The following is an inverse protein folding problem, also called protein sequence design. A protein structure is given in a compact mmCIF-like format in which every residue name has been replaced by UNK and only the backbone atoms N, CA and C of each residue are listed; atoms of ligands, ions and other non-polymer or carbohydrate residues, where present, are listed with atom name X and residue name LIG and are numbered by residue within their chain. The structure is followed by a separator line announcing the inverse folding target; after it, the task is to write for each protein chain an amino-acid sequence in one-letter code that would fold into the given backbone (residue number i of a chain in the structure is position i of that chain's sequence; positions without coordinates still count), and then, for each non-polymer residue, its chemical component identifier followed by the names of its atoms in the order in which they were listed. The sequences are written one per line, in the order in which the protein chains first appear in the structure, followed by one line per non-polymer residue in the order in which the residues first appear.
data_IF_378861367082
#
_entry.id   IF_378861367082
#
_cell.length_a   1.000
_cell.length_b   1.000
_cell.length_c   1.000
_cell.angle_alpha   90.00
_cell.angle_beta   90.00
_cell.angle_gamma   90.00
#
_symmetry.space_group_name_H-M   'P 1'
#
loop_
_entity.id
_entity.type
_entity.pdbx_description
1 polymer ?
#
# COMPACT_ATOMS: atom_id res chain seq x y z
N UNK A 1 28.57 18.30 21.02
CA UNK A 1 28.15 19.32 21.34
C UNK A 1 28.71 20.18 22.41
N UNK A 2 28.65 21.47 21.55
CA UNK A 2 29.34 22.85 22.04
C UNK A 2 29.60 23.29 23.84
N UNK A 3 27.88 22.99 24.10
CA UNK A 3 27.05 23.25 25.13
C UNK A 3 26.28 21.84 25.47
N UNK A 4 26.14 21.94 27.01
CA UNK A 4 26.15 20.71 28.08
C UNK A 4 24.86 21.51 28.74
N UNK A 5 23.57 20.36 28.70
CA UNK A 5 22.63 20.78 29.16
C UNK A 5 22.80 21.03 31.06
N UNK A 6 21.88 22.09 31.68
CA UNK A 6 22.03 22.35 32.67
C UNK A 6 20.78 22.04 33.25
N UNK A 7 20.82 21.45 34.88
CA UNK A 7 19.99 21.30 35.67
C UNK A 7 19.71 22.33 36.65
N UNK A 8 18.74 22.91 36.42
CA UNK A 8 18.04 23.99 37.39
C UNK A 8 16.51 23.53 38.07
N UNK A 9 16.72 23.43 39.60
CA UNK A 9 15.41 22.91 40.05
C UNK A 9 14.63 22.00 39.53
N UNK A 10 14.93 20.67 39.31
CA UNK A 10 14.66 19.86 38.68
C UNK A 10 13.75 19.74 36.84
N UNK A 11 14.39 20.97 36.78
CA UNK A 11 14.45 21.11 35.09
C UNK A 11 15.34 21.38 34.34
N UNK A 12 15.53 20.70 32.80
CA UNK A 12 16.91 21.05 32.37
C UNK A 12 16.94 21.57 31.56
N UNK A 13 17.27 22.39 31.63
CA UNK A 13 18.04 23.68 30.72
C UNK A 13 18.37 23.48 29.54
N UNK A 14 18.60 23.96 28.36
CA UNK A 14 19.72 23.65 27.02
C UNK A 14 19.72 25.04 26.47
N UNK A 15 20.83 25.57 25.60
CA UNK A 15 21.00 26.42 25.01
C UNK A 15 20.47 26.38 23.36
N UNK A 16 19.81 27.59 22.98
CA UNK A 16 19.70 27.25 21.37
C UNK A 16 20.49 27.10 20.26
N UNK A 17 21.84 27.24 21.01
CA UNK A 17 23.35 26.52 20.04
C UNK A 17 22.77 25.03 20.09
N UNK A 18 22.61 24.41 21.85
CA UNK A 18 22.63 23.29 21.90
C UNK A 18 21.39 22.47 20.82
N UNK A 19 20.30 23.15 20.91
CA UNK A 19 18.99 22.39 20.27
C UNK A 19 19.29 22.59 18.34
N UNK A 20 20.30 23.31 18.40
CA UNK A 20 20.38 23.74 16.63
C UNK A 20 21.49 22.71 16.46
N UNK A 21 22.44 22.37 17.35
CA UNK A 21 23.07 21.40 16.90
C UNK A 21 23.17 20.26 17.36
N UNK A 22 22.32 19.52 17.94
CA UNK A 22 21.39 18.68 17.99
C UNK A 22 20.42 18.51 17.09
N UNK A 23 19.70 19.07 16.40
CA UNK A 23 19.33 19.51 15.23
C UNK A 23 19.71 18.87 14.42
N UNK A 24 20.86 19.29 14.06
CA UNK A 24 21.70 19.15 13.14
C UNK A 24 22.46 17.87 12.92
N UNK A 25 22.56 17.66 14.17
CA UNK A 25 23.21 15.86 13.86
C UNK A 25 21.67 14.92 13.68
N UNK A 26 20.60 14.78 14.15
CA UNK A 26 19.42 14.43 14.08
C UNK A 26 19.03 14.51 12.67
N UNK A 27 19.04 15.76 11.91
CA UNK A 27 18.95 15.64 10.27
C UNK A 27 20.26 15.09 9.47
N UNK A 28 21.35 15.20 9.79
CA UNK A 28 22.32 14.69 9.31
C UNK A 28 22.51 12.59 9.50
N UNK A 29 22.40 12.24 10.67
CA UNK A 29 22.07 11.24 10.96
C UNK A 29 20.80 10.48 10.28
N UNK A 30 19.88 11.03 10.51
CA UNK A 30 18.60 10.68 9.69
C UNK A 30 18.88 10.90 8.15
N UNK A 31 19.11 11.41 7.46
CA UNK A 31 19.44 11.14 6.06
C UNK A 31 20.67 10.54 5.81
N UNK A 32 21.33 9.58 6.03
CA UNK A 32 22.40 8.99 5.98
C UNK A 32 22.10 7.11 6.02
N UNK A 33 21.26 7.42 7.10
CA UNK A 33 21.22 5.74 7.68
C UNK A 33 19.85 5.35 7.77
N UNK A 34 18.54 6.07 6.85
CA UNK A 34 17.41 4.95 6.85
C UNK A 34 17.41 4.19 6.08
N UNK A 35 16.36 3.38 5.81
CA UNK A 35 15.26 2.67 4.56
C UNK A 35 14.68 4.10 4.42
N UNK A 36 14.16 4.12 2.71
CA UNK A 36 12.98 5.14 2.03
C UNK A 36 12.26 4.26 1.17
N UNK A 37 10.96 4.26 0.97
CA UNK A 37 10.70 3.60 -0.06
C UNK A 37 11.15 4.11 -1.60
N UNK A 38 12.16 3.16 -2.10
CA UNK A 38 12.31 3.26 -3.56
C UNK A 38 11.55 2.75 -4.54
N UNK A 39 10.56 2.14 -4.59
CA UNK A 39 9.06 2.01 -5.33
C UNK A 39 8.16 1.74 -4.71
N UNK A 40 7.12 2.28 -5.63
CA UNK A 40 5.91 1.79 -5.84
C UNK A 40 5.13 0.99 -6.82
N UNK A 41 4.50 -0.63 -6.48
CA UNK A 41 4.02 -1.06 -7.53
C UNK A 41 2.56 -1.30 -7.27
N UNK A 42 1.86 -0.45 -8.61
CA UNK A 42 0.08 -0.69 -8.14
C UNK A 42 -0.08 -2.18 -9.00
N UNK A 43 -0.74 -2.71 -8.54
CA UNK A 43 -1.57 -4.21 -9.35
C UNK A 43 -2.73 -3.54 -9.95
N UNK A 44 -3.26 -2.80 -10.84
CA UNK A 44 -4.72 -3.32 -11.63
C UNK A 44 -5.22 -4.61 -11.60
N UNK A 45 -6.17 -5.06 -10.71
CA UNK A 45 -6.31 -6.37 -11.06
C UNK A 45 -7.48 -6.80 -12.32
N UNK A 46 -6.72 -8.03 -12.60
CA UNK A 46 -7.77 -8.46 -13.98
C UNK A 46 -7.39 -7.81 -14.87
N UNK A 47 -7.95 -8.04 -16.07
CA UNK A 47 -7.56 -7.93 -17.26
C UNK A 47 -7.29 -8.70 -18.95
N UNK A 48 -8.20 -8.00 -19.53
CA UNK A 48 -7.94 -8.96 -21.24
C UNK A 48 -9.50 -9.79 -21.06
N UNK A 49 -8.75 -10.93 -21.30
CA UNK A 49 -10.01 -12.19 -20.85
C UNK A 49 -10.43 -12.38 -19.32
N UNK A 50 -10.05 -11.93 -18.76
CA UNK A 50 -9.96 -11.46 -17.32
C UNK A 50 -10.94 -10.61 -16.89
N UNK A 51 -12.47 -10.90 -16.98
CA UNK A 51 -13.65 -9.83 -16.66
C UNK A 51 -13.08 -8.96 -15.02
N UNK A 52 -12.65 -10.13 -14.54
CA UNK A 52 -13.19 -9.96 -13.07
C UNK A 52 -14.55 -9.83 -12.43
N UNK A 53 -15.15 -9.52 -11.39
CA UNK A 53 -16.70 -9.79 -11.18
C UNK A 53 -17.54 -8.96 -12.46
N UNK A 54 -18.33 -9.02 -12.53
CA UNK A 54 -19.13 -8.22 -13.29
C UNK A 54 -20.89 -8.24 -13.24
N UNK A 55 -21.49 -7.23 -13.12
CA UNK A 55 -22.87 -7.03 -12.92
C UNK A 55 -23.33 -6.13 -13.82
N UNK A 56 -24.87 -6.37 -13.98
CA UNK A 56 -25.45 -5.29 -14.62
C UNK A 56 -26.95 -4.83 -13.58
N UNK A 57 -27.03 -3.42 -13.35
CA UNK A 57 -28.03 -2.86 -12.79
C UNK A 57 -28.82 -2.76 -13.83
N UNK A 58 -30.49 -2.66 -13.57
CA UNK A 58 -31.26 -1.77 -14.13
C UNK A 58 -31.72 -0.60 -13.11
N UNK A 59 -31.60 0.12 -14.03
CA UNK A 59 -32.44 1.78 -13.54
C UNK A 59 -32.98 2.62 -14.45
N UNK A 60 -34.29 2.74 -14.19
CA UNK A 60 -35.54 3.41 -14.95
C UNK A 60 -35.26 2.67 -16.46
N UNK A 61 -35.38 1.32 -15.94
CA UNK A 61 -35.69 0.70 -17.96
C UNK A 61 -34.01 0.50 -17.89
N UNK A 62 -33.22 1.36 -18.28
CA UNK A 62 -31.62 1.19 -18.93
C UNK A 62 -30.78 0.04 -18.31
N UNK A 63 -30.37 -0.66 -18.61
CA UNK A 63 -29.56 -1.86 -18.35
C UNK A 63 -28.04 -1.41 -18.10
N UNK A 64 -27.06 -1.06 -17.29
CA UNK A 64 -25.87 -0.46 -17.09
C UNK A 64 -25.32 -1.66 -16.07
N UNK A 65 -23.93 -2.16 -17.24
CA UNK A 65 -22.99 -3.06 -16.93
C UNK A 65 -22.09 -2.42 -15.92
N UNK A 66 -21.50 -2.92 -15.01
CA UNK A 66 -20.20 -2.38 -14.08
C UNK A 66 -19.35 -3.99 -14.49
N UNK A 67 -18.02 -3.47 -14.54
CA UNK A 67 -16.53 -4.46 -14.66
C UNK A 67 -15.41 -4.17 -13.97
N UNK A 68 -15.39 -5.30 -13.04
CA UNK A 68 -14.53 -4.53 -12.11
C UNK A 68 -12.81 -4.47 -12.67
N UNK A 69 -12.58 -5.70 -13.70
CA UNK A 69 -11.09 -5.12 -14.52
C UNK A 69 -10.95 -3.21 -15.01
N UNK A 70 -12.12 -2.56 -15.39
CA UNK A 70 -12.10 -1.53 -16.13
C UNK A 70 -11.95 -0.36 -15.10
N UNK A 71 -12.24 -0.89 -13.75
CA UNK A 71 -12.81 0.51 -12.61
C UNK A 71 -10.97 -0.21 -12.11
N UNK A 72 -10.42 -1.07 -12.38
CA UNK A 72 -9.43 -1.55 -10.90
C UNK A 72 -8.14 -0.46 -12.18
N UNK A 73 -8.15 -1.03 -13.43
CA UNK A 73 -7.40 0.16 -14.42
C UNK A 73 -7.79 1.41 -14.21
N UNK A 74 -9.03 2.54 -14.29
CA UNK A 74 -9.13 3.45 -13.98
C UNK A 74 -8.84 3.74 -12.72
N UNK A 75 -8.63 3.74 -11.39
CA UNK A 75 -8.16 3.77 -10.51
C UNK A 75 -7.17 3.35 -10.56
N UNK A 76 -6.19 2.43 -10.42
CA UNK A 76 -4.90 2.22 -10.61
C UNK A 76 -4.22 3.35 -11.74
N UNK A 77 -4.65 3.58 -12.47
CA UNK A 77 -3.96 4.84 -13.74
C UNK A 77 -3.56 6.39 -13.16
N UNK A 78 -4.92 6.18 -12.69
CA UNK A 78 -5.14 7.77 -11.34
C UNK A 78 -4.51 7.81 -10.36
N UNK A 79 -4.00 6.52 -9.76
CA UNK A 79 -2.96 6.54 -8.57
C UNK A 79 -1.97 6.60 -9.07
N UNK A 80 -1.41 5.91 -10.32
CA UNK A 80 -0.23 5.85 -10.75
C UNK A 80 0.40 7.51 -11.00
N UNK A 81 -0.67 8.37 -12.03
CA UNK A 81 -0.46 9.73 -11.94
C UNK A 81 0.18 10.67 -10.90
N UNK A 82 -0.82 10.16 -9.77
CA UNK A 82 -0.54 11.23 -8.24
C UNK A 82 0.49 10.53 -8.04
N UNK A 83 1.12 9.60 -8.04
CA UNK A 83 2.12 8.99 -7.17
C UNK A 83 3.42 9.65 -7.73
N UNK A 84 3.62 9.34 -9.87
CA UNK A 84 4.36 9.73 -10.10
C UNK A 84 4.90 11.64 -10.48
N UNK A 85 3.50 12.00 -10.38
CA UNK A 85 3.82 13.51 -9.75
C UNK A 85 4.32 13.96 -8.58
N UNK A 86 3.98 13.17 -7.36
CA UNK A 86 4.48 13.52 -6.23
C UNK A 86 5.77 12.97 -5.73
N UNK A 87 6.39 11.97 -6.71
CA UNK A 87 7.59 11.35 -6.26
C UNK A 87 8.41 11.26 -7.49
N UNK A 88 8.93 12.10 -8.13
CA UNK A 88 9.40 12.08 -9.38
C UNK A 88 11.00 11.16 -9.75
N UNK A 89 11.51 10.99 -7.96
CA UNK A 89 12.65 10.26 -8.03
C UNK A 89 12.48 8.41 -7.46
N UNK A 90 11.08 8.64 -7.58
CA UNK A 90 10.74 6.97 -6.83
C UNK A 90 10.53 6.30 -8.12
N UNK A 91 10.83 4.51 -8.37
CA UNK A 91 10.14 3.78 -9.21
C UNK A 91 9.13 3.61 -8.56
N UNK A 92 7.64 4.26 -9.59
CA UNK A 92 6.46 4.11 -9.73
C UNK A 92 6.07 3.48 -10.81
N UNK A 93 5.43 1.99 -10.71
CA UNK A 93 4.97 1.34 -11.87
C UNK A 93 3.81 0.86 -11.52
N UNK A 94 3.43 0.24 -12.99
CA UNK A 94 2.07 -0.50 -13.23
C UNK A 94 2.41 -2.02 -13.79
N UNK A 95 1.70 -2.86 -12.77
CA UNK A 95 1.53 -4.34 -13.34
C UNK A 95 1.08 -4.18 -14.88
N UNK A 96 -0.05 -3.88 -15.18
CA UNK A 96 -0.41 -3.13 -15.86
C UNK A 96 -1.38 -1.60 -16.64
N UNK A 97 -1.14 -1.45 -18.03
CA UNK A 97 -1.43 0.10 -18.23
C UNK A 97 -2.38 -0.15 -19.03
N UNK A 98 -3.03 -1.23 -19.38
CA UNK A 98 -3.77 -1.61 -20.65
C UNK A 98 -4.72 -2.29 -20.42
N UNK A 99 -5.78 -2.61 -21.33
CA UNK A 99 -6.97 -3.92 -21.01
C UNK A 99 -6.23 -5.60 -21.53
N UNK A 100 -5.02 -5.69 -20.79
CA UNK A 100 -4.80 -6.72 -20.96
C UNK A 100 -4.35 -8.07 -19.95
N UNK A 101 -4.45 -9.31 -20.00
CA UNK A 101 -4.94 -10.09 -19.35
C UNK A 101 -3.23 -10.64 -18.69
N UNK A 102 -2.96 -10.63 -17.44
CA UNK A 102 -1.87 -11.31 -16.72
C UNK A 102 -2.30 -12.35 -15.81
N UNK A 103 -1.66 -13.49 -15.31
CA UNK A 103 -1.92 -14.47 -14.09
C UNK A 103 -1.36 -14.10 -13.16
N UNK A 104 -1.98 -14.09 -11.91
CA UNK A 104 -1.56 -14.16 -10.80
C UNK A 104 -0.19 -14.13 -10.72
N UNK A 105 0.74 -15.17 -10.98
CA UNK A 105 2.30 -15.46 -11.41
C UNK A 105 2.67 -14.29 -11.40
N UNK A 106 2.35 -14.25 -13.29
CA UNK A 106 2.79 -12.73 -13.52
C UNK A 106 3.11 -11.56 -12.77
N UNK A 107 1.70 -11.25 -12.10
CA UNK A 107 1.46 -9.88 -11.29
C UNK A 107 2.52 -10.23 -10.48
N UNK A 108 2.78 -11.40 -9.68
CA UNK A 108 4.04 -11.15 -8.34
C UNK A 108 5.89 -11.34 -9.25
N UNK A 109 5.66 -11.89 -9.84
CA UNK A 109 6.87 -11.84 -10.96
C UNK A 109 7.44 -10.90 -11.18
N UNK A 110 6.33 -9.95 -11.36
CA UNK A 110 6.64 -8.18 -12.06
C UNK A 110 7.31 -7.74 -10.98
N UNK A 111 6.48 -7.63 -9.59
CA UNK A 111 7.00 -6.93 -8.68
C UNK A 111 7.69 -7.46 -7.82
N UNK A 112 8.33 -8.68 -7.65
CA UNK A 112 9.62 -9.50 -7.23
C UNK A 112 10.78 -9.38 -8.04
N UNK A 113 10.78 -8.51 -9.62
CA UNK A 113 12.00 -8.57 -10.14
C UNK A 113 11.97 -7.28 -10.24
N UNK A 114 11.47 -6.03 -9.68
CA UNK A 114 12.00 -4.55 -9.22
C UNK A 114 13.24 -4.93 -8.70
N UNK A 115 14.23 -3.88 -9.12
CA UNK A 115 15.71 -3.85 -8.59
C UNK A 115 15.54 -2.40 -7.64
N UNK A 116 15.87 -2.81 -6.29
CA UNK A 116 16.20 -1.62 -5.72
C UNK A 116 17.57 -1.67 -5.10
N UNK A 117 17.86 -0.33 -4.99
CA UNK A 117 18.84 0.31 -3.87
C UNK A 117 19.75 0.11 -2.94
N UNK A 118 20.61 -0.22 -2.34
CA UNK A 118 20.69 -0.19 -1.02
C UNK A 118 19.68 1.14 -0.40
N UNK A 119 19.41 0.63 1.50
CA UNK A 119 18.19 0.72 1.65
C UNK A 119 17.06 1.32 1.22
N UNK A 120 17.05 1.28 0.46
CA UNK A 120 15.25 1.07 -0.19
C UNK A 120 14.52 -0.17 -0.26
N UNK A 121 13.13 0.17 0.05
CA UNK A 121 11.93 -0.66 0.07
C UNK A 121 11.25 -0.62 -0.92
N UNK A 122 10.01 -1.60 -1.41
CA UNK A 122 9.39 -1.46 -1.96
C UNK A 122 7.47 -1.80 -1.61
N UNK A 123 6.36 -0.84 -2.01
CA UNK A 123 5.30 -1.37 -1.86
C UNK A 123 4.77 -1.94 -2.75
N UNK A 124 3.90 -3.13 -2.58
CA UNK A 124 2.82 -3.07 -3.66
C UNK A 124 1.74 -3.25 -3.05
N UNK A 125 0.35 -2.58 -3.87
CA UNK A 125 -0.78 -2.05 -4.05
C UNK A 125 -1.45 -2.75 -5.14
N UNK A 126 -2.47 -4.09 -4.87
CA UNK A 126 -3.08 -4.31 -5.42
C UNK A 126 -4.55 -3.79 -5.65
N UNK A 127 -5.86 -3.53 -6.58
CA UNK A 127 -6.60 -2.46 -6.78
C UNK A 127 -7.62 -3.69 -7.35
N UNK A 128 -8.96 -3.54 -6.38
CA UNK A 128 -9.92 -4.69 -6.78
C UNK A 128 -11.42 -3.89 -6.75
N UNK A 129 -12.41 -4.53 -7.11
CA UNK A 129 -13.85 -4.57 -6.72
C UNK A 129 -14.99 -5.20 -6.11
N UNK A 130 -15.02 -5.52 -5.18
CA UNK A 130 -15.54 -6.86 -5.01
C UNK A 130 -16.87 -6.88 -5.01
N UNK A 131 -17.51 -7.95 -5.19
CA UNK A 131 -18.97 -8.72 -5.56
C UNK A 131 -19.43 -9.70 -4.06
N UNK A 132 -20.51 -9.66 -3.99
CA UNK A 132 -21.01 -10.90 -3.26
C UNK A 132 -22.20 -11.06 -3.58
N UNK A 133 -23.28 -12.33 -3.40
CA UNK A 133 -24.50 -13.00 -3.65
C UNK A 133 -25.34 -11.78 -2.66
N UNK A 134 -24.96 -11.50 -1.33
CA UNK A 134 -26.16 -10.26 -0.90
C UNK A 134 -25.69 -9.01 -1.47
N UNK A 135 -26.74 -8.55 -2.12
CA UNK A 135 -26.95 -7.07 -3.06
C UNK A 135 -26.80 -6.10 -2.28
N UNK A 136 -26.86 -6.38 -0.44
CA UNK A 136 -26.80 -5.37 0.57
C UNK A 136 -25.54 -5.04 1.00
N UNK A 137 -24.31 -6.25 0.65
CA UNK A 137 -23.22 -5.84 0.95
C UNK A 137 -22.83 -4.63 0.59
N UNK A 138 -22.23 -4.09 0.92
CA UNK A 138 -21.78 -2.31 0.52
C UNK A 138 -20.45 -2.14 1.30
N UNK A 139 -19.85 -1.09 0.84
CA UNK A 139 -18.19 -0.73 1.66
C UNK A 139 -17.29 -1.04 1.15
N UNK A 140 -16.28 -0.02 1.45
CA UNK A 140 -14.71 -0.59 1.07
C UNK A 140 -13.43 -1.72 1.99
N UNK A 141 -12.63 -1.84 1.13
CA UNK A 141 -11.92 -3.16 2.76
C UNK A 141 -10.90 -3.16 1.98
N UNK A 142 -9.34 -3.15 2.77
CA UNK A 142 -8.19 -3.02 2.76
C UNK A 142 -7.98 -4.75 3.36
N UNK A 143 -6.93 -5.32 2.68
CA UNK A 143 -6.40 -6.90 2.71
C UNK A 143 -5.24 -6.83 2.79
N UNK A 144 -4.57 -7.53 4.00
CA UNK A 144 -3.33 -7.78 4.17
C UNK A 144 -2.77 -9.25 4.12
N UNK A 145 -1.57 -9.63 4.46
CA UNK A 145 -1.34 -11.20 4.50
C UNK A 145 -1.56 -11.15 5.82
N UNK A 146 -2.62 -13.05 5.82
CA UNK A 146 -2.51 -12.96 7.27
C UNK A 146 -1.25 -13.44 8.09
N UNK A 147 -1.03 -12.95 9.45
CA UNK A 147 0.09 -12.93 10.29
C UNK A 147 0.52 -14.87 10.21
N UNK A 148 -0.32 -15.85 10.35
CA UNK A 148 0.30 -17.07 10.61
C UNK A 148 0.50 -17.83 9.43
N UNK A 149 0.84 -16.96 8.09
CA UNK A 149 0.95 -17.59 6.67
C UNK A 149 2.09 -17.63 6.58
N UNK A 150 3.57 -18.51 6.27
CA UNK A 150 4.97 -18.77 6.28
C UNK A 150 5.22 -18.64 4.92
N UNK A 151 5.63 -17.70 5.11
CA UNK A 151 6.85 -17.59 3.42
C UNK A 151 7.94 -16.93 3.25
N UNK A 152 8.62 -17.76 2.05
CA UNK A 152 10.79 -17.34 2.32
C UNK A 152 10.23 -15.84 0.94
N UNK A 153 10.46 -14.76 1.93
CA UNK A 153 10.93 -13.41 1.87
C UNK A 153 12.55 -12.86 1.20
N UNK A 154 13.32 -14.21 1.59
CA UNK A 154 14.98 -14.10 0.98
C UNK A 154 15.40 -14.52 0.03
N UNK A 155 15.93 -14.68 -1.14
CA UNK A 155 16.56 -15.10 -2.02
C UNK A 155 17.15 -16.63 -1.38
N UNK A 156 16.75 -17.64 -1.70
CA UNK A 156 17.54 -19.16 -1.18
C UNK A 156 18.81 -18.76 -1.83
N UNK A 157 19.96 -19.05 -1.20
CA UNK A 157 21.46 -18.97 -1.01
C UNK A 157 21.52 -17.67 -1.05
N UNK A 158 20.96 -16.46 -0.78
CA UNK A 158 21.65 -15.31 0.18
C UNK A 158 22.34 -15.42 1.50
N UNK A 159 21.96 -16.22 1.87
CA UNK A 159 23.06 -16.29 2.98
C UNK A 159 23.50 -18.23 3.34
N UNK A 160 24.43 -18.39 3.11
CA UNK A 160 24.76 -19.86 3.30
C UNK A 160 24.16 -20.74 4.80
N UNK A 161 24.44 -20.29 5.81
CA UNK A 161 24.01 -20.72 7.01
C UNK A 161 22.55 -20.48 6.44
N UNK A 162 22.12 -21.65 7.17
CA UNK A 162 20.33 -22.38 7.05
C UNK A 162 20.10 -22.07 8.56
N UNK A 163 20.19 -22.12 9.49
CA UNK A 163 19.29 -21.49 10.56
C UNK A 163 19.90 -19.96 10.59
N UNK A 164 20.37 -19.31 10.15
CA UNK A 164 20.81 -17.91 10.07
C UNK A 164 19.65 -17.62 8.88
N UNK A 165 19.75 -17.99 8.21
CA UNK A 165 18.41 -17.65 6.59
C UNK A 165 17.35 -17.74 7.28
N UNK A 166 17.20 -18.87 7.83
CA UNK A 166 15.68 -19.25 8.59
C UNK A 166 14.96 -18.13 9.52
N UNK A 167 15.98 -17.87 10.36
CA UNK A 167 15.82 -16.67 11.69
C UNK A 167 15.54 -15.38 10.87
N UNK A 168 16.91 -14.85 9.91
CA UNK A 168 16.28 -13.90 9.09
C UNK A 168 15.07 -13.40 8.59
N UNK A 169 15.21 -14.39 7.48
CA UNK A 169 13.93 -14.59 6.70
C UNK A 169 12.81 -15.00 8.00
N UNK A 170 12.67 -15.23 9.06
CA UNK A 170 11.30 -14.78 9.65
C UNK A 170 11.24 -13.37 10.02
N UNK A 171 12.54 -12.85 10.86
CA UNK A 171 12.08 -11.56 10.85
C UNK A 171 11.80 -10.27 9.87
N UNK A 172 11.87 -10.54 8.75
CA UNK A 172 11.95 -10.19 7.40
C UNK A 172 10.61 -10.50 7.47
N UNK A 173 9.81 -11.33 7.13
CA UNK A 173 8.35 -11.86 7.21
C UNK A 173 7.39 -10.92 8.06
N UNK A 174 8.07 -10.72 9.65
CA UNK A 174 7.28 -10.12 10.40
C UNK A 174 7.11 -8.52 10.37
N UNK A 175 8.36 -8.35 9.48
CA UNK A 175 8.65 -6.69 9.27
C UNK A 175 7.59 -6.41 8.05
N UNK A 176 7.48 -7.23 6.91
CA UNK A 176 6.61 -7.53 5.80
C UNK A 176 5.16 -7.63 6.70
N UNK A 177 4.71 -8.17 7.15
CA UNK A 177 3.59 -8.05 7.59
C UNK A 177 3.34 -6.84 8.58
N UNK A 178 4.27 -6.15 9.15
CA UNK A 178 3.94 -4.88 10.21
C UNK A 178 3.72 -3.96 9.25
N UNK A 179 4.30 -3.96 8.41
CA UNK A 179 4.09 -3.16 7.39
C UNK A 179 3.63 -2.81 6.30
N UNK A 180 2.54 -3.83 6.09
CA UNK A 180 1.09 -4.21 5.29
C UNK A 180 -0.08 -3.47 6.09
N UNK A 181 0.61 -3.78 7.39
CA UNK A 181 -0.95 -3.64 8.30
C UNK A 181 -0.76 -1.85 8.56
N UNK A 182 0.64 -1.23 8.43
CA UNK A 182 0.28 -0.21 8.81
C UNK A 182 0.14 0.55 7.29
N UNK A 183 0.47 -0.03 6.39
CA UNK A 183 -0.07 0.52 4.82
C UNK A 183 -1.61 0.30 4.81
N UNK A 184 -1.94 -0.97 5.01
CA UNK A 184 -3.59 -0.84 5.42
C UNK A 184 -4.25 -0.06 6.02
N UNK A 185 -4.17 0.80 7.00
CA UNK A 185 -4.52 1.19 7.82
C UNK A 185 -4.37 2.98 6.86
N UNK A 186 -3.41 3.43 6.96
CA UNK A 186 -3.29 4.10 6.16
C UNK A 186 -4.23 4.81 5.09
N UNK A 187 -4.12 3.92 3.81
CA UNK A 187 -5.17 3.52 2.65
C UNK A 187 -6.28 3.75 3.35
N UNK A 188 -6.72 2.90 4.54
CA UNK A 188 -8.31 3.07 4.71
C UNK A 188 -8.93 4.31 5.53
N UNK A 189 -7.98 5.03 6.18
CA UNK A 189 -8.28 6.06 6.54
C UNK A 189 -8.04 7.01 5.72
N UNK A 190 -7.12 7.12 4.31
CA UNK A 190 -7.20 8.20 3.07
C UNK A 190 -8.88 7.81 2.43
N UNK A 191 -9.36 6.64 2.39
CA UNK A 191 -10.43 6.64 1.77
C UNK A 191 -11.53 6.56 2.49
N UNK A 192 -11.54 6.45 3.73
CA UNK A 192 -12.57 7.06 4.70
C UNK A 192 -12.83 8.61 4.53
N UNK A 193 -11.47 9.24 4.65
CA UNK A 193 -11.20 11.05 4.45
C UNK A 193 -12.57 11.42 3.38
N UNK A 194 -12.06 10.56 1.59
CA UNK A 194 -12.35 10.80 0.50
C UNK A 194 -14.02 10.25 0.18
N UNK A 195 -14.30 9.24 0.64
CA UNK A 195 -15.34 8.95 0.17
C UNK A 195 -16.59 8.11 1.64
N UNK A 196 -15.98 8.33 2.69
CA UNK A 196 -16.75 8.09 4.21
C UNK A 196 -17.95 8.18 3.71
N UNK A 197 -18.32 9.21 3.58
CA UNK A 197 -19.68 9.82 3.47
C UNK A 197 -20.92 9.35 2.08
N UNK A 198 -20.46 8.33 1.82
CA UNK A 198 -20.84 7.73 0.08
C UNK A 198 -20.50 6.26 0.46
N UNK A 199 -19.34 5.28 1.04
CA UNK A 199 -19.52 4.39 1.26
C UNK A 199 -18.52 4.29 2.51
N UNK A 200 -19.27 3.11 2.81
CA UNK A 200 -18.86 2.63 4.55
C UNK A 200 -17.14 2.30 4.44
N UNK A 201 -16.42 2.32 5.35
CA UNK A 201 -15.05 1.38 5.65
C UNK A 201 -15.77 0.11 6.46
N UNK A 202 -15.00 -1.08 5.86
CA UNK A 202 -15.22 -2.26 6.39
C UNK A 202 -14.10 -2.76 7.60
N UNK A 203 -13.21 -1.68 7.36
CA UNK A 203 -11.97 -2.26 8.43
C UNK A 203 -10.41 -2.46 7.25
N UNK A 204 -9.83 -3.28 7.94
CA UNK A 204 -8.16 -4.20 7.42
C UNK A 204 -8.83 -5.23 7.67
N UNK A 205 -8.27 -6.58 7.43
CA UNK A 205 -8.63 -7.85 6.93
C UNK A 205 -7.59 -8.44 6.65
N UNK A 206 -7.41 -9.66 7.00
CA UNK A 206 -6.22 -10.62 6.61
C UNK A 206 -6.75 -11.59 6.37
N UNK A 207 -6.30 -11.96 4.69
CA UNK A 207 -6.26 -13.33 3.63
C UNK A 207 -4.97 -13.54 2.83
N UNK A 208 -4.85 -14.78 2.80
CA UNK A 208 -3.98 -15.31 1.92
C UNK A 208 -4.12 -14.92 0.67
N UNK A 209 -4.86 -13.67 -0.14
CA UNK A 209 -4.61 -13.93 -1.54
C UNK A 209 -2.96 -13.99 -2.21
N UNK A 210 -3.39 -14.59 -3.52
CA UNK A 210 -2.25 -15.66 -4.13
C UNK A 210 -1.01 -13.71 -4.62
N UNK A 211 -1.76 -12.66 -4.74
CA UNK A 211 -0.74 -11.56 -4.91
C UNK A 211 -0.12 -11.15 -3.88
N UNK A 212 -0.80 -11.08 -2.41
CA UNK A 212 -0.36 -10.47 -1.05
C UNK A 212 0.87 -11.74 -0.90
N UNK A 213 0.26 -13.16 -0.65
CA UNK A 213 1.07 -13.96 -0.37
C UNK A 213 2.31 -14.69 -0.84
N UNK A 214 2.18 -14.07 -1.98
CA UNK A 214 3.66 -14.27 -3.32
C UNK A 214 4.73 -13.64 -3.83
N UNK A 215 4.21 -12.03 -2.66
CA UNK A 215 5.08 -10.55 -3.33
C UNK A 215 5.77 -10.82 -2.23
N UNK A 216 7.30 -10.80 -2.20
CA UNK A 216 8.69 -10.41 -1.25
C UNK A 216 8.96 -9.10 -0.64
N UNK A 217 7.85 -8.38 -0.43
CA UNK A 217 7.50 -7.29 0.32
C UNK A 217 6.36 -6.90 0.77
N UNK A 218 6.16 -5.83 1.62
CA UNK A 218 5.18 -4.74 2.53
C UNK A 218 3.72 -4.67 0.72
N UNK A 219 2.74 -6.19 1.57
CA UNK A 219 1.54 -6.23 0.07
C UNK A 219 0.42 -6.03 0.75
N UNK A 220 -0.60 -5.22 0.07
CA UNK A 220 -1.93 -5.13 0.22
C UNK A 220 -2.77 -5.26 -0.88
N UNK A 221 -4.14 -5.84 -0.78
CA UNK A 221 -5.14 -5.65 -1.40
C UNK A 221 -6.36 -4.52 -1.23
N UNK A 222 -6.59 -3.64 -1.91
CA UNK A 222 -7.62 -2.91 -1.64
C UNK A 222 -9.14 -3.00 -2.48
N UNK A 223 -10.27 -3.18 -1.90
CA UNK A 223 -11.59 -3.38 -2.30
C UNK A 223 -12.09 -2.32 -2.46
N UNK A 224 -12.38 -1.87 -3.53
CA UNK A 224 -12.89 -0.05 -3.60
C UNK A 224 -14.45 -0.19 -3.11
N UNK A 225 -15.15 -1.22 -3.39
CA UNK A 225 -16.15 -1.67 -3.06
C UNK A 225 -17.19 -2.80 -3.22
N UNK A 226 -18.78 -2.48 -3.65
CA UNK A 226 -19.60 -3.91 -4.04
C UNK A 226 -19.78 -3.53 -5.39
N UNK A 227 -19.14 -4.01 -6.58
CA UNK A 227 -20.07 -3.83 -7.44
C UNK A 227 -21.51 -4.11 -7.77
N UNK A 228 -21.83 -5.25 -7.26
CA UNK A 228 -23.61 -5.91 -6.88
C UNK A 228 -23.97 -5.16 -6.32
N UNK A 229 -23.89 -4.41 -5.56
CA UNK A 229 -24.73 -3.29 -4.78
C UNK A 229 -24.94 -2.28 -5.50
N UNK A 230 -25.82 -2.27 -5.61
CA UNK A 230 -27.04 -0.80 -6.61
C UNK A 230 -26.20 0.24 -6.89
N UNK A 231 -26.18 0.89 -5.54
CA UNK A 231 -25.44 2.16 -4.80
C UNK A 231 -24.07 2.38 -5.68
N UNK A 232 -23.44 1.38 -4.70
CA UNK A 232 -22.23 1.37 -4.76
C UNK A 232 -21.78 1.04 -6.66
N UNK A 233 -22.13 0.07 -7.09
CA UNK A 233 -22.27 -0.13 -8.56
C UNK A 233 -22.10 1.03 -9.70
N UNK A 234 -23.39 1.69 -9.00
CA UNK A 234 -23.93 3.31 -9.80
C UNK A 234 -22.30 4.28 -9.45
N UNK A 235 -22.27 4.32 -8.45
CA UNK A 235 -21.11 5.34 -7.93
C UNK A 235 -19.54 4.33 -8.61
N UNK A 236 -19.39 3.14 -8.70
CA UNK A 236 -18.10 3.03 -9.27
C UNK A 236 -18.01 3.65 -10.76
N UNK A 237 -18.74 3.44 -11.53
CA UNK A 237 -19.11 4.31 -12.98
C UNK A 237 -19.35 6.14 -13.13
N UNK A 238 -19.55 6.44 -11.64
CA UNK A 238 -18.56 7.79 -11.99
C UNK A 238 -17.72 8.08 -11.65
N UNK A 239 -16.77 8.67 -12.53
CA UNK A 239 -15.51 9.15 -12.63
C UNK A 239 -15.00 10.34 -11.59
N UNK A 240 -16.09 11.16 -11.56
CA UNK A 240 -15.30 11.59 -10.13
C UNK A 240 -15.98 11.15 -9.15
N UNK A 241 -16.26 9.88 -8.62
CA UNK A 241 -15.69 8.85 -7.30
C UNK A 241 -14.54 7.87 -7.61
N UNK A 242 -14.31 7.90 -8.86
CA UNK A 242 -12.89 6.88 -8.78
C UNK A 242 -12.03 7.69 -8.65
N UNK A 243 -12.03 9.15 -8.88
CA UNK A 243 -11.02 9.99 -8.97
C UNK A 243 -11.16 10.43 -7.02
N UNK A 244 -12.00 10.04 -6.83
CA UNK A 244 -12.06 10.54 -4.63
C UNK A 244 -11.06 9.02 -4.22
N UNK A 245 -12.35 8.07 -4.81
CA UNK A 245 -11.18 6.84 -4.23
C UNK A 245 -9.53 6.63 -4.38
N UNK A 246 -8.56 6.95 -5.39
CA UNK A 246 -7.80 6.93 -6.29
C UNK A 246 -7.20 8.34 -5.29
N UNK A 247 -7.62 9.50 -4.77
CA UNK A 247 -7.20 10.16 -4.18
C UNK A 247 -6.98 9.86 -2.45
N UNK A 248 -7.87 8.89 -2.00
CA UNK A 248 -8.36 8.56 -0.95
C UNK A 248 -6.48 7.56 -0.68
N UNK A 249 -6.32 6.58 -1.60
CA UNK A 249 -5.22 5.73 -1.70
C UNK A 249 -4.21 6.70 -1.44
N UNK A 250 -4.22 7.06 -2.55
CA UNK A 250 -2.74 8.14 -2.69
C UNK A 250 -2.24 9.21 -1.07
N UNK A 251 -3.36 9.24 -0.76
CA UNK A 251 -3.19 10.12 0.53
C UNK A 251 -2.76 9.21 1.87
N UNK A 252 -3.34 8.19 1.55
CA UNK A 252 -2.64 6.69 2.79
C UNK A 252 -1.28 6.48 2.42
N UNK A 253 -1.07 6.37 1.00
CA UNK A 253 -0.16 5.88 0.95
C UNK A 253 1.42 7.00 1.04
N UNK A 254 0.98 8.22 0.95
CA UNK A 254 2.13 9.27 1.27
C UNK A 254 2.01 9.79 2.42
N UNK A 255 0.76 9.12 3.78
CA UNK A 255 0.90 9.27 4.59
C UNK A 255 2.05 8.46 5.50
N UNK A 256 2.00 6.97 4.76
CA UNK A 256 2.66 6.19 5.22
C UNK A 256 4.08 6.31 4.82
N UNK A 257 4.65 6.65 3.63
CA UNK A 257 5.61 7.18 2.99
C UNK A 257 6.41 8.03 3.95
N UNK A 258 5.92 9.31 4.30
CA UNK A 258 6.18 9.72 5.34
C UNK A 258 6.56 9.29 6.71
N UNK A 259 5.67 8.48 7.22
CA UNK A 259 5.65 7.95 8.16
C UNK A 259 7.05 6.72 8.54
N UNK A 260 7.36 6.15 7.22
CA UNK A 260 8.45 5.23 7.13
C UNK A 260 10.25 5.47 7.40
N UNK A 261 9.86 6.97 6.13
CA UNK A 261 11.07 7.39 6.06
C UNK A 261 11.46 8.29 7.18
N UNK A 262 10.47 8.52 8.25
CA UNK A 262 10.33 9.63 9.21
C UNK A 262 11.21 8.47 10.69
N UNK A 263 10.58 7.47 10.72
CA UNK A 263 10.63 6.14 11.57
C UNK A 263 11.93 5.49 10.92
N UNK A 264 12.82 5.95 9.89
CA UNK A 264 14.31 5.15 9.29
C UNK A 264 13.77 3.90 9.11
N UNK A 265 12.61 3.58 8.58
CA UNK A 265 12.30 1.96 7.47
C UNK A 265 11.92 1.53 8.69
N UNK A 266 12.12 0.30 8.71
CA UNK A 266 11.11 -0.91 9.21
C UNK A 266 11.13 -0.90 10.54
N UNK A 267 10.12 -1.13 11.15
CA UNK A 267 9.41 -0.95 12.93
C UNK A 267 10.50 -2.01 13.66
N UNK A 268 10.77 -2.47 13.18
CA UNK A 268 11.81 -3.58 14.19
C UNK A 268 13.50 -3.28 13.60
N UNK A 269 13.76 -2.58 13.52
CA UNK A 269 15.01 -2.31 12.90
C UNK A 269 15.72 -1.11 14.31
N UNK A 270 14.81 -1.16 15.06
CA UNK A 270 15.64 -0.44 16.37
C UNK A 270 16.38 -0.85 17.26
#
# INVERSE_FOLDING_TARGET
LTDSPEVKDGAVFVSQNFLNEAESLFKTENSQNGFKIGAILIDPGHGGKDPGAQYTHTVNGKKITVTEKDINLSVGKMLYSRLKAAYPDKNIQLTRSKDVFLSLSQRTEIANAIKLKDKEAILYVSVHVNASLDKKASGFEVWYLSPGYRRNVLDKGSIEDKDLYTVMNSMMEEEYTTESILIAKFIMDGMQAQVGNLSSARGIKAEEWFVVRNSNMPAVLVELGFLTNQKEGLLLKDESYLQKLSLGIYNGLSAFVTHFERSRGFTGSK
#
